data_IF_924500609502
#
_entry.id   IF_924500609502
#
_cell.length_a   1.000
_cell.length_b   1.000
_cell.length_c   1.000
_cell.angle_alpha   90.00
_cell.angle_beta   90.00
_cell.angle_gamma   90.00
#
_symmetry.space_group_name_H-M   'P 1'
#
loop_
_entity.id
_entity.type
_entity.pdbx_description
1 polymer ?
#
# COMPACT_ATOMS: atom_id res chain seq x y z
N UNK A 1 -4.80 -13.67 11.09
CA UNK A 1 -4.71 -12.26 11.44
C UNK A 1 -4.05 -11.63 10.64
N UNK A 2 -4.66 -10.72 10.17
CA UNK A 2 -4.51 -9.44 9.00
C UNK A 2 -2.95 -9.02 8.89
N UNK A 3 -2.32 -9.20 7.93
CA UNK A 3 -1.35 -8.52 7.86
C UNK A 3 -1.22 -7.30 6.55
N UNK A 4 -0.40 -6.70 6.25
CA UNK A 4 -0.11 -5.97 5.63
C UNK A 4 0.21 -7.09 3.82
N UNK A 5 0.86 -7.73 3.86
CA UNK A 5 1.50 -8.99 3.17
C UNK A 5 0.31 -9.19 2.61
N UNK A 6 -0.45 -10.08 3.33
CA UNK A 6 -1.72 -10.75 3.08
C UNK A 6 -2.48 -9.66 1.99
N UNK A 7 -2.84 -8.59 2.45
CA UNK A 7 -3.54 -7.66 1.68
C UNK A 7 -2.66 -7.31 0.18
N UNK A 8 -0.88 -7.22 0.44
CA UNK A 8 -0.73 -7.09 -1.13
C UNK A 8 -0.75 -7.78 -1.70
N UNK A 9 -0.55 -9.35 -1.38
CA UNK A 9 -0.80 -10.55 -2.04
C UNK A 9 -2.39 -10.44 -2.61
N UNK A 10 -3.00 -10.42 -2.16
CA UNK A 10 -4.36 -10.26 -2.33
C UNK A 10 -5.16 -9.03 -3.86
N UNK A 11 -4.13 -7.82 -3.65
CA UNK A 11 -3.97 -6.84 -4.79
C UNK A 11 -3.19 -7.09 -5.61
N UNK A 12 -2.37 -7.68 -5.83
CA UNK A 12 -1.33 -8.00 -6.48
C UNK A 12 -2.39 -9.97 -7.61
N UNK A 13 -2.86 -10.74 -6.49
CA UNK A 13 -4.28 -11.37 -7.11
C UNK A 13 -5.07 -11.16 -8.03
N UNK A 14 -5.77 -10.16 -7.63
CA UNK A 14 -6.73 -8.92 -8.36
C UNK A 14 -6.27 -7.92 -9.16
N UNK A 15 -5.10 -7.97 -9.54
CA UNK A 15 -4.51 -7.33 -10.48
C UNK A 15 -4.72 -5.94 -10.29
N UNK A 16 -4.92 -5.58 -9.14
CA UNK A 16 -4.82 -4.22 -8.53
C UNK A 16 -3.74 -2.69 -8.70
N UNK A 17 -3.64 -1.96 -9.08
CA UNK A 17 -3.08 -0.95 -8.92
C UNK A 17 -2.36 -0.36 -7.69
N UNK A 18 -3.48 -0.31 -6.57
CA UNK A 18 -2.93 0.69 -5.03
C UNK A 18 -3.90 0.12 -4.27
N UNK A 19 -3.26 -0.20 -2.83
CA UNK A 19 -4.06 -1.00 -1.46
C UNK A 19 -4.00 0.57 -0.97
N UNK A 20 -5.12 1.16 -0.47
CA UNK A 20 -5.13 1.99 0.73
C UNK A 20 -5.19 1.36 1.94
N UNK A 21 -4.95 2.05 2.79
CA UNK A 21 -5.09 1.71 4.44
C UNK A 21 -5.51 3.07 4.95
N UNK A 22 -6.49 3.24 5.54
CA UNK A 22 -7.07 4.29 6.23
C UNK A 22 -8.11 3.87 7.47
N UNK A 23 -7.99 4.92 8.30
CA UNK A 23 -8.34 4.15 9.58
C UNK A 23 -10.51 4.71 9.71
N UNK A 24 -11.35 4.33 9.75
CA UNK A 24 -12.46 4.49 9.79
C UNK A 24 -13.20 3.87 8.48
N UNK A 25 -12.40 3.30 7.42
CA UNK A 25 -12.48 2.36 6.13
C UNK A 25 -12.50 0.80 6.39
N UNK A 26 -12.67 0.19 5.83
CA UNK A 26 -12.02 -1.56 4.97
C UNK A 26 -10.61 -1.14 4.29
N UNK A 27 -9.38 -2.09 4.37
CA UNK A 27 -8.75 -1.74 3.15
C UNK A 27 -9.41 -1.57 1.87
N UNK A 28 -8.91 -0.74 1.02
CA UNK A 28 -9.30 -0.89 -0.53
C UNK A 28 -8.20 -0.82 -1.36
N UNK A 29 -9.05 -1.54 -2.27
CA UNK A 29 -7.97 -1.54 -3.47
C UNK A 29 -8.32 -0.91 -4.49
N UNK A 30 -7.35 -0.87 -5.77
CA UNK A 30 -7.74 0.24 -6.32
C UNK A 30 -7.42 -0.90 -7.85
N UNK A 31 -8.59 -0.88 -8.65
CA UNK A 31 -8.70 -2.15 -9.58
C UNK A 31 -9.66 -1.70 -11.26
N UNK A 32 -9.21 -1.56 -11.99
CA UNK A 32 -9.31 -0.61 -12.85
C UNK A 32 -9.77 0.27 -12.79
N UNK A 33 -9.05 1.43 -11.95
CA UNK A 33 -9.19 2.58 -11.77
C UNK A 33 -10.01 2.88 -10.63
N UNK A 34 -10.86 2.16 -10.32
CA UNK A 34 -12.08 2.10 -8.90
C UNK A 34 -11.05 1.47 -7.67
N UNK A 35 -11.87 2.05 -7.00
CA UNK A 35 -11.54 1.72 -5.59
C UNK A 35 -12.43 0.62 -5.20
N UNK A 36 -12.46 -0.49 -4.47
CA UNK A 36 -13.22 -1.39 -4.06
C UNK A 36 -12.47 -2.31 -2.75
N UNK A 37 -13.95 -2.45 -1.92
CA UNK A 37 -12.83 -2.90 -0.21
C UNK A 37 -12.84 -4.56 -0.52
N UNK A 38 -11.67 -4.49 0.55
CA UNK A 38 -11.09 -6.20 0.26
C UNK A 38 -11.67 -6.77 1.54
N UNK A 39 -12.32 -6.08 1.98
CA UNK A 39 -13.31 -6.69 3.46
C UNK A 39 -14.48 -6.00 3.91
N UNK A 40 -15.37 -6.19 4.65
CA UNK A 40 -16.06 -5.61 5.31
C UNK A 40 -15.98 -4.62 6.19
N UNK A 41 -14.64 -5.02 7.37
CA UNK A 41 -14.27 -4.43 8.55
C UNK A 41 -13.66 -3.33 8.33
N UNK A 42 -14.15 -1.99 9.04
CA UNK A 42 -13.38 -1.00 9.05
C UNK A 42 -12.33 -1.17 10.11
N UNK A 43 -11.14 -0.88 9.55
CA UNK A 43 -9.57 -0.64 10.34
C UNK A 43 -9.96 0.86 11.09
N UNK A 44 -9.80 0.72 12.80
CA UNK A 44 -9.92 1.26 13.76
C UNK A 44 -7.75 1.89 13.66
N UNK A 45 -7.56 3.14 14.14
CA UNK A 45 -6.24 3.49 14.18
C UNK A 45 -5.39 2.73 14.66
N UNK A 46 -5.62 2.06 15.80
CA UNK A 46 -4.97 0.85 16.14
C UNK A 46 -4.13 -0.21 14.92
N UNK A 47 -5.53 -0.48 14.69
CA UNK A 47 -4.96 -1.37 13.84
C UNK A 47 -4.57 -0.81 12.39
N UNK A 48 -4.81 0.21 11.89
CA UNK A 48 -3.59 1.09 10.90
C UNK A 48 -2.29 0.90 11.26
N UNK A 49 -2.20 1.48 12.59
CA UNK A 49 -0.58 1.64 13.03
C UNK A 49 0.38 0.39 12.96
N UNK A 50 -0.93 -0.64 13.46
CA UNK A 50 0.37 -1.82 13.37
C UNK A 50 0.21 -2.47 12.26
N UNK A 51 -0.44 -2.44 11.21
CA UNK A 51 -0.85 -2.97 9.89
C UNK A 51 0.66 -2.29 8.96
N UNK A 52 0.83 -0.67 9.20
CA UNK A 52 1.85 -0.41 8.36
C UNK A 52 2.87 -0.14 8.92
N UNK A 53 3.09 -0.52 10.43
CA UNK A 53 4.46 -0.12 11.59
C UNK A 53 4.92 -1.73 10.83
N UNK A 54 4.01 -2.80 10.74
CA UNK A 54 5.17 -3.94 10.49
C UNK A 54 5.57 -4.07 9.21
N UNK A 55 5.79 -3.04 8.33
CA UNK A 55 6.68 -3.14 7.10
C UNK A 55 7.84 -2.04 7.36
N UNK A 56 7.78 -0.94 8.51
CA UNK A 56 8.82 -0.21 8.46
C UNK A 56 10.38 -0.93 9.40
N UNK A 57 11.46 -0.29 9.53
CA UNK A 57 12.48 -0.85 9.98
C UNK A 57 12.21 0.16 11.21
N UNK A 58 13.24 0.27 12.12
CA UNK A 58 13.51 1.08 12.95
C UNK A 58 14.21 2.69 12.59
N UNK A 59 14.91 2.73 12.14
CA UNK A 59 15.18 3.86 11.21
C UNK A 59 13.65 4.69 10.93
N UNK A 60 13.11 3.80 9.39
CA UNK A 60 11.67 4.25 9.21
C UNK A 60 11.04 4.67 10.31
N UNK A 61 10.61 4.55 11.07
CA UNK A 61 9.63 4.82 12.23
C UNK A 61 10.30 5.87 12.72
N UNK A 62 11.38 5.68 13.24
CA UNK A 62 12.08 6.83 13.89
C UNK A 62 11.59 8.51 12.83
N UNK A 63 11.93 8.62 11.53
CA UNK A 63 11.70 9.49 10.40
C UNK A 63 10.26 9.46 9.98
N UNK A 64 9.43 8.57 10.10
CA UNK A 64 7.79 9.09 10.17
C UNK A 64 7.30 9.50 11.26
N UNK A 65 7.65 9.68 12.69
CA UNK A 65 7.19 9.97 13.83
C UNK A 65 7.77 11.21 14.07
N UNK A 66 8.95 11.98 13.61
CA UNK A 66 9.44 13.17 12.76
C UNK A 66 8.71 13.67 12.19
N UNK A 67 8.23 13.22 10.70
CA UNK A 67 8.09 14.09 9.68
C UNK A 67 6.64 13.80 9.90
N UNK A 68 6.01 12.99 9.98
CA UNK A 68 4.70 12.46 9.91
C UNK A 68 4.45 12.00 8.55
N UNK A 69 5.25 11.93 7.88
CA UNK A 69 5.28 11.42 6.23
C UNK A 69 6.03 10.25 6.11
N UNK A 70 6.20 9.27 5.02
CA UNK A 70 7.47 8.78 4.29
C UNK A 70 6.90 8.04 3.35
N UNK A 71 7.89 8.52 2.40
CA UNK A 71 8.02 7.38 0.98
C UNK A 71 9.08 6.25 1.14
N UNK A 72 8.58 5.27 0.91
CA UNK A 72 9.61 3.84 0.59
C UNK A 72 9.04 3.07 -0.07
N UNK A 73 10.06 2.61 -0.58
CA UNK A 73 9.83 1.18 -1.26
C UNK A 73 10.19 -0.22 -0.57
N UNK A 74 9.40 -1.41 -0.70
CA UNK A 74 9.93 -2.88 -0.29
C UNK A 74 9.55 -3.73 -1.30
N UNK A 75 10.34 -5.35 -1.49
CA UNK A 75 9.40 -6.48 -1.83
C UNK A 75 9.26 -7.39 -1.00
N UNK A 76 8.24 -7.80 -1.38
CA UNK A 76 7.78 -9.23 -0.84
C UNK A 76 8.22 -10.50 -1.71
N UNK A 77 8.94 -11.54 -1.21
CA UNK A 77 9.79 -12.36 -1.95
C UNK A 77 8.32 -13.30 -2.58
N UNK A 78 8.94 -13.67 -4.28
CA UNK A 78 7.71 -14.39 -4.62
C UNK A 78 6.78 -13.40 -4.84
N UNK A 79 6.01 -12.25 -4.89
CA UNK A 79 4.93 -11.65 -5.13
C UNK A 79 5.37 -10.44 -5.96
N UNK A 80 6.57 -9.75 -5.04
CA UNK A 80 6.90 -8.38 -6.26
C UNK A 80 7.29 -7.27 -5.40
N UNK A 81 7.22 -5.64 -6.05
CA UNK A 81 7.81 -4.67 -5.34
C UNK A 81 6.66 -3.68 -5.01
N UNK A 82 6.85 -3.00 -4.05
CA UNK A 82 5.86 -1.78 -3.90
C UNK A 82 6.55 -0.53 -3.16
N UNK A 83 6.17 0.54 -3.90
CA UNK A 83 5.99 1.85 -3.74
C UNK A 83 4.90 2.55 -2.55
N UNK A 84 5.92 3.19 -1.61
CA UNK A 84 4.55 3.35 -0.45
C UNK A 84 4.98 4.37 0.21
N UNK A 85 4.01 4.93 0.45
CA UNK A 85 3.60 6.21 0.79
C UNK A 85 2.73 5.80 2.60
N UNK A 86 3.63 6.51 3.78
CA UNK A 86 3.27 6.59 5.03
C UNK A 86 2.25 7.87 5.49
N UNK A 87 1.91 8.19 6.31
CA UNK A 87 1.34 9.69 6.43
C UNK A 87 0.37 9.44 7.84
N UNK A 88 0.27 10.71 7.85
CA UNK A 88 -0.54 10.93 9.40
C UNK A 88 -1.85 11.97 8.89
N UNK A 89 -2.97 10.97 9.16
CA UNK A 89 -3.97 11.83 8.58
C UNK A 89 -5.29 11.65 9.72
N UNK A 90 -6.03 12.98 10.57
CA UNK A 90 -6.72 12.57 12.00
C UNK A 90 -6.59 11.71 13.11
N UNK A 91 -4.85 12.48 13.32
CA UNK A 91 -4.33 11.42 14.06
C UNK A 91 -4.13 10.13 14.16
N UNK A 92 -4.59 9.64 13.05
CA UNK A 92 -4.32 7.59 12.67
C UNK A 92 -3.53 7.89 11.39
N UNK A 93 -2.86 6.94 11.68
CA UNK A 93 -1.32 6.14 10.30
C UNK A 93 -2.24 5.90 8.95
N UNK A 94 -2.03 6.67 7.65
CA UNK A 94 -2.64 6.21 7.15
C UNK A 94 -1.40 5.27 5.84
N UNK A 95 -1.94 4.93 5.01
CA UNK A 95 -0.87 4.09 4.02
C UNK A 95 -1.09 3.75 2.47
N UNK A 96 -0.86 4.37 1.30
CA UNK A 96 -1.04 3.93 0.10
C UNK A 96 0.40 3.14 -0.76
N UNK A 97 -0.04 2.16 -0.82
CA UNK A 97 0.87 1.05 -1.66
C UNK A 97 0.78 0.62 -2.91
N UNK A 98 1.47 1.44 -3.78
CA UNK A 98 1.57 0.93 -5.48
C UNK A 98 2.10 -0.26 -6.03
N UNK A 99 1.75 -1.03 -6.88
CA UNK A 99 2.38 -2.56 -7.32
C UNK A 99 3.27 -1.89 -8.13
N UNK A 100 4.95 -2.02 -8.17
CA UNK A 100 5.57 -1.51 -9.60
C UNK A 100 5.94 -2.93 -10.34
N UNK A 101 5.96 -2.88 -11.40
CA UNK A 101 5.89 -3.77 -12.38
C UNK A 101 6.83 -4.42 -12.42
N UNK A 102 6.97 -5.66 -12.80
CA UNK A 102 8.62 -6.63 -12.54
C UNK A 102 9.15 -5.80 -13.61
N UNK A 103 8.49 -6.01 -14.70
CA UNK A 103 9.27 -5.56 -16.17
C UNK A 103 8.76 -4.28 -16.49
N UNK A 104 9.76 -3.69 -17.63
CA UNK A 104 9.46 -2.44 -17.82
C UNK A 104 8.43 -2.75 -19.07
N UNK A 105 7.79 -2.04 -19.06
CA UNK A 105 6.34 -1.87 -20.12
C UNK A 105 7.01 -1.20 -21.23
N UNK A 106 6.90 -2.57 -22.76
CA UNK A 106 7.67 -1.75 -23.69
C UNK A 106 6.94 -0.35 -24.65
N UNK A 107 7.60 0.19 -25.23
CA UNK A 107 6.99 1.99 -25.20
C UNK A 107 6.02 1.12 -27.28
N UNK A 108 6.01 -0.38 -27.18
CA UNK A 108 4.30 -0.29 -28.07
C UNK A 108 3.69 -0.83 -27.55
N UNK A 109 3.87 -0.94 -26.36
CA UNK A 109 2.08 -1.05 -25.18
C UNK A 109 1.83 -0.27 -24.53
N UNK A 110 3.09 1.27 -24.64
CA UNK A 110 1.99 2.48 -23.70
C UNK A 110 1.24 3.29 -24.59
N UNK A 111 0.74 3.19 -25.97
CA UNK A 111 0.12 3.89 -26.47
C UNK A 111 0.74 5.33 -27.21
N UNK A 112 2.16 5.45 -26.96
CA UNK A 112 2.76 6.45 -27.54
C UNK A 112 2.95 6.61 -29.14
N UNK A 113 2.67 7.55 -29.21
CA UNK A 113 3.16 8.26 -30.66
C UNK A 113 4.27 7.80 -30.95
N UNK A 114 4.78 7.30 -32.60
CA UNK A 114 6.06 7.29 -33.31
C UNK A 114 6.41 8.10 -33.55
#
# INVERSE_FOLDING_TARGET
MLSLELLARQLVEREGSDLHIAAGSPPMMRIDGRLIPAGEEKLSAEATRKLVYGILNSEQVERFEEELELDMSFGIEGLGRFRTNVFMQREAVGSVLRVIPQETIPFAQLGLPS
#
